data_IF_333823891582
#
_entry.id   IF_333823891582
#
_cell.length_a   1.000
_cell.length_b   1.000
_cell.length_c   1.000
_cell.angle_alpha   90.00
_cell.angle_beta   90.00
_cell.angle_gamma   90.00
#
_symmetry.space_group_name_H-M   'P 1'
#
loop_
_entity.id
_entity.type
_entity.pdbx_description
1 polymer ?
#
# COMPACT_ATOMS: atom_id res chain seq x y z
N UNK A 1 29.33 58.22 36.11
CA UNK A 1 28.24 58.49 35.81
C UNK A 1 26.76 57.90 36.37
N UNK A 2 26.83 58.63 37.45
CA UNK A 2 25.49 58.23 38.22
C UNK A 2 24.08 58.77 37.58
N UNK A 3 22.96 57.69 37.24
CA UNK A 3 22.02 58.07 36.57
C UNK A 3 21.14 58.50 37.73
N UNK A 4 20.41 60.02 37.58
CA UNK A 4 19.56 60.47 38.48
C UNK A 4 18.43 60.07 39.05
N UNK A 5 17.77 60.06 40.44
CA UNK A 5 16.34 59.51 40.49
C UNK A 5 15.25 59.88 39.49
N UNK A 6 15.49 61.23 39.00
CA UNK A 6 14.38 61.67 37.94
C UNK A 6 14.07 60.22 36.66
N UNK A 7 15.80 59.98 36.21
CA UNK A 7 15.17 59.25 35.70
C UNK A 7 14.54 57.94 35.39
N UNK A 8 13.91 57.86 36.78
CA UNK A 8 13.46 55.88 37.32
C UNK A 8 12.37 56.78 36.99
N UNK A 9 11.33 57.94 37.36
CA UNK A 9 10.39 57.80 37.23
C UNK A 9 9.24 57.85 36.04
N UNK A 10 9.91 57.94 34.56
CA UNK A 10 9.52 57.91 33.45
C UNK A 10 9.48 56.66 33.03
N UNK A 11 10.15 55.66 33.75
CA UNK A 11 10.14 53.93 33.00
C UNK A 11 9.15 53.26 33.72
N UNK A 12 8.41 53.59 34.78
CA UNK A 12 7.31 52.83 35.43
C UNK A 12 6.25 53.06 34.76
N UNK A 13 5.59 53.80 34.45
CA UNK A 13 4.17 54.04 33.19
C UNK A 13 4.63 53.41 31.70
N UNK A 14 5.79 53.54 31.44
CA UNK A 14 6.31 52.54 30.36
C UNK A 14 6.46 50.86 30.38
N UNK A 15 7.19 50.38 30.99
CA UNK A 15 6.81 49.11 31.79
C UNK A 15 5.89 48.50 32.39
N UNK A 16 4.93 49.28 32.51
CA UNK A 16 3.60 48.59 32.67
C UNK A 16 2.66 48.34 31.58
N UNK A 17 3.36 49.52 30.41
CA UNK A 17 2.01 49.56 29.34
C UNK A 17 2.42 48.40 28.67
N UNK A 18 3.93 48.26 28.61
CA UNK A 18 4.39 47.10 28.09
C UNK A 18 3.90 45.47 28.37
N UNK A 19 4.26 45.47 30.09
CA UNK A 19 3.33 44.54 30.67
C UNK A 19 1.81 43.95 30.24
N UNK A 20 1.28 45.10 29.90
CA UNK A 20 -0.13 45.51 29.71
C UNK A 20 -0.36 44.73 28.47
N UNK A 21 0.91 45.15 27.45
CA UNK A 21 -0.04 44.75 26.06
C UNK A 21 0.65 43.03 25.91
N UNK A 22 1.37 42.61 26.22
CA UNK A 22 1.95 41.60 26.67
C UNK A 22 1.15 40.61 26.89
N UNK A 23 0.55 41.02 28.18
CA UNK A 23 -0.37 40.39 28.50
C UNK A 23 -2.05 40.06 27.39
N UNK A 24 -2.33 41.30 27.30
CA UNK A 24 -3.32 41.43 26.06
C UNK A 24 -3.18 40.40 24.56
N UNK A 25 -1.33 40.56 24.21
CA UNK A 25 -0.89 39.34 23.52
C UNK A 25 -1.06 38.08 23.74
N UNK A 26 -0.86 37.67 24.99
CA UNK A 26 -1.09 36.21 25.56
C UNK A 26 -2.93 35.81 25.38
N UNK A 27 -3.07 36.42 26.19
CA UNK A 27 -4.79 36.53 26.16
C UNK A 27 -5.77 36.39 24.48
N UNK A 28 -4.93 37.15 23.23
CA UNK A 28 -5.35 37.08 22.11
C UNK A 28 -5.11 35.72 21.81
N UNK A 29 -3.35 35.02 21.92
CA UNK A 29 -3.03 33.92 21.78
C UNK A 29 -3.92 32.63 22.54
N UNK A 30 -4.28 32.81 23.62
CA UNK A 30 -4.93 31.79 24.43
C UNK A 30 -6.54 31.57 23.97
N UNK A 31 -7.01 33.26 23.56
CA UNK A 31 -8.30 32.63 22.45
C UNK A 31 -8.34 32.54 21.16
N UNK A 32 -6.94 32.79 20.41
CA UNK A 32 -7.15 31.77 18.93
C UNK A 32 -7.05 30.59 19.16
N UNK A 33 -5.63 29.84 19.92
CA UNK A 33 -5.95 28.24 20.42
C UNK A 33 -6.78 28.12 20.71
N UNK A 34 -7.88 28.72 21.52
CA UNK A 34 -9.31 28.12 21.84
C UNK A 34 -10.25 27.95 20.82
N UNK A 35 -10.06 28.96 19.64
CA UNK A 35 -10.95 29.17 19.08
C UNK A 35 -10.36 27.96 18.00
N UNK A 36 -9.47 27.93 17.26
CA UNK A 36 -8.95 27.33 16.28
C UNK A 36 -9.53 25.83 17.08
N UNK A 37 -9.43 25.30 18.82
CA UNK A 37 -9.35 24.13 18.70
C UNK A 37 -10.86 23.42 18.83
N UNK A 38 -11.77 24.56 19.35
CA UNK A 38 -12.99 24.43 19.18
C UNK A 38 -13.74 24.49 17.83
N UNK A 39 -13.30 25.15 16.63
CA UNK A 39 -13.47 24.73 15.12
C UNK A 39 -13.14 23.20 14.88
N UNK A 40 -11.81 23.14 15.32
CA UNK A 40 -11.39 21.78 14.80
C UNK A 40 -12.40 20.44 15.21
N UNK A 41 -12.75 20.64 16.87
CA UNK A 41 -13.73 19.73 17.54
C UNK A 41 -15.05 19.87 16.55
N UNK A 42 -15.84 21.08 16.23
CA UNK A 42 -16.84 21.18 15.62
C UNK A 42 -17.00 20.51 14.34
N UNK A 43 -15.87 20.74 13.35
CA UNK A 43 -15.33 20.07 11.96
C UNK A 43 -15.33 18.36 12.20
N UNK A 44 -14.68 18.36 13.39
CA UNK A 44 -14.75 16.75 13.76
C UNK A 44 -16.24 15.93 14.01
N UNK A 45 -16.93 16.62 14.75
CA UNK A 45 -18.08 16.15 14.80
C UNK A 45 -19.21 16.05 13.55
N UNK A 46 -19.41 16.92 13.05
CA UNK A 46 -19.87 17.68 11.85
C UNK A 46 -19.25 16.04 10.40
N UNK A 47 -18.00 16.22 10.58
CA UNK A 47 -17.67 14.87 9.67
C UNK A 47 -17.58 14.02 10.16
N UNK A 48 -18.35 13.18 11.56
CA UNK A 48 -18.27 11.90 12.01
C UNK A 48 -19.94 11.74 11.54
N UNK A 49 -20.94 12.72 11.40
CA UNK A 49 -22.21 12.92 11.53
C UNK A 49 -22.22 12.50 10.00
N UNK A 50 -21.41 13.11 8.88
CA UNK A 50 -21.59 13.03 7.62
C UNK A 50 -21.15 11.38 6.69
N UNK A 51 -19.83 11.49 7.66
CA UNK A 51 -19.72 9.86 7.81
C UNK A 51 -20.82 8.66 7.94
N UNK A 52 -21.37 9.10 8.96
CA UNK A 52 -22.29 8.09 9.56
C UNK A 52 -23.40 7.77 8.49
N UNK A 53 -23.94 9.16 7.65
CA UNK A 53 -24.75 9.10 6.90
C UNK A 53 -24.55 8.71 5.23
N UNK A 54 -23.34 8.88 4.84
CA UNK A 54 -22.61 8.08 3.93
C UNK A 54 -22.82 6.54 4.06
N UNK A 55 -22.08 6.18 5.51
CA UNK A 55 -22.13 4.84 5.70
C UNK A 55 -23.41 3.82 5.41
N UNK A 56 -24.67 4.67 6.13
CA UNK A 56 -26.39 4.02 6.17
C UNK A 56 -26.98 4.21 4.44
N UNK A 57 -26.47 4.86 3.93
CA UNK A 57 -26.41 5.12 2.34
C UNK A 57 -25.77 3.78 1.69
N UNK A 58 -24.47 3.27 1.73
CA UNK A 58 -23.49 2.25 1.15
C UNK A 58 -24.44 1.04 1.66
N UNK A 59 -24.85 0.94 2.81
CA UNK A 59 -24.89 -0.50 3.15
C UNK A 59 -26.97 -1.14 2.95
N UNK A 60 -27.61 0.15 2.83
CA UNK A 60 -28.78 -0.15 2.15
C UNK A 60 -28.89 0.24 0.69
N UNK A 61 -27.83 0.73 -0.08
CA UNK A 61 -28.56 0.84 -1.67
C UNK A 61 -28.55 -0.40 -2.74
N UNK A 62 -29.38 0.11 -3.56
CA UNK A 62 -29.58 -0.94 -4.48
C UNK A 62 -28.25 -1.53 -5.21
N UNK A 63 -28.10 -2.87 -5.98
CA UNK A 63 -26.89 -3.34 -6.77
C UNK A 63 -27.25 -2.57 -8.28
N UNK A 64 -25.94 -1.95 -8.89
CA UNK A 64 -25.95 -1.44 -9.59
C UNK A 64 -25.80 -0.29 -9.43
N UNK A 65 -25.95 0.63 -8.50
CA UNK A 65 -26.41 2.44 -8.30
C UNK A 65 -25.41 2.62 -7.44
N UNK A 66 -24.66 3.72 -8.00
CA UNK A 66 -23.93 4.27 -7.23
C UNK A 66 -24.11 5.79 -7.28
N UNK A 67 -24.53 6.69 -6.33
CA UNK A 67 -24.52 7.83 -6.41
C UNK A 67 -23.26 8.81 -5.81
N UNK A 68 -22.78 9.67 -6.32
CA UNK A 68 -21.94 10.51 -5.72
C UNK A 68 -21.87 10.85 -4.58
N UNK A 69 -20.83 10.23 -3.41
CA UNK A 69 -21.03 11.12 -1.88
C UNK A 69 -20.22 12.86 -2.06
N UNK A 70 -20.72 13.21 -1.35
CA UNK A 70 -19.51 14.36 -0.72
C UNK A 70 -18.92 13.67 0.26
N UNK A 71 -17.59 13.94 0.35
CA UNK A 71 -16.95 13.24 1.51
C UNK A 71 -15.96 14.03 2.15
N UNK A 72 -15.49 14.64 3.27
CA UNK A 72 -14.56 15.68 3.77
C UNK A 72 -13.92 14.70 4.77
N UNK A 73 -12.62 14.36 4.03
CA UNK A 73 -11.40 13.70 3.94
C UNK A 73 -11.07 14.22 5.63
N UNK A 74 -10.78 13.28 6.36
CA UNK A 74 -9.75 13.20 7.31
C UNK A 74 -8.41 14.28 7.35
N UNK A 75 -8.31 14.83 8.48
CA UNK A 75 -6.74 15.67 8.25
C UNK A 75 -5.61 14.95 8.37
N UNK A 76 -5.08 15.23 7.53
CA UNK A 76 -3.46 14.07 6.95
C UNK A 76 -2.39 14.72 7.75
N UNK A 77 -1.69 14.61 8.62
CA UNK A 77 -0.56 14.82 9.33
C UNK A 77 0.87 14.99 8.41
N UNK A 78 1.21 15.56 8.16
CA UNK A 78 2.31 15.75 7.42
C UNK A 78 3.78 14.68 8.00
N UNK A 79 4.38 14.51 6.95
CA UNK A 79 5.30 13.08 7.91
C UNK A 79 6.62 14.33 7.98
N UNK A 80 7.03 14.16 9.20
CA UNK A 80 8.43 15.16 9.67
C UNK A 80 9.48 13.98 9.61
N UNK A 81 10.64 14.41 8.30
CA UNK A 81 11.61 13.74 8.71
C UNK A 81 12.22 13.32 7.29
N UNK A 82 13.33 13.26 6.71
CA UNK A 82 13.68 12.48 5.60
C UNK A 82 13.62 11.03 4.91
N UNK A 83 12.82 10.81 4.11
CA UNK A 83 12.44 9.53 3.59
C UNK A 83 13.64 8.64 3.21
N UNK A 84 14.82 9.24 3.24
CA UNK A 84 16.21 8.44 2.64
C UNK A 84 16.19 7.45 4.00
N UNK A 85 16.08 8.25 4.97
CA UNK A 85 15.97 7.49 6.52
C UNK A 85 15.31 6.75 6.83
N UNK A 86 14.23 6.76 6.43
CA UNK A 86 13.39 6.13 6.76
C UNK A 86 12.87 4.84 6.65
N UNK A 87 13.33 3.66 7.13
CA UNK A 87 13.06 2.38 6.94
C UNK A 87 11.93 1.36 6.32
N UNK A 88 11.97 0.74 5.70
CA UNK A 88 10.46 0.03 5.40
C UNK A 88 10.11 -0.79 6.42
N UNK A 89 8.44 -0.78 6.90
CA UNK A 89 8.01 -1.17 7.64
C UNK A 89 8.28 -2.98 7.89
N UNK A 90 8.37 -3.62 8.90
CA UNK A 90 8.97 -5.27 8.05
C UNK A 90 7.59 -5.44 8.48
N UNK A 91 6.35 -5.54 7.77
CA UNK A 91 5.30 -6.21 7.61
C UNK A 91 5.60 -8.40 7.94
N UNK A 92 4.79 -9.05 9.28
CA UNK A 92 5.13 -10.66 9.40
C UNK A 92 4.07 -10.83 9.86
N UNK A 93 3.27 -10.95 8.47
CA UNK A 93 1.62 -11.50 8.66
C UNK A 93 1.79 -13.27 9.13
N UNK A 94 2.44 -13.71 9.40
CA UNK A 94 3.04 -15.24 10.22
C UNK A 94 2.89 -14.94 12.17
N UNK A 95 1.97 -16.38 12.00
CA UNK A 95 2.18 -16.37 13.73
C UNK A 95 2.47 -17.98 13.83
N UNK A 96 2.92 -18.04 15.02
CA UNK A 96 3.20 -19.44 15.74
C UNK A 96 1.42 -20.25 15.09
N UNK A 97 1.92 -21.20 15.00
CA UNK A 97 0.75 -22.35 15.14
C UNK A 97 0.03 -22.23 13.71
N UNK A 98 -1.44 -23.26 13.88
CA UNK A 98 -2.19 -23.25 13.17
C UNK A 98 -2.60 -22.05 12.28
N UNK A 99 -2.75 -22.31 10.51
CA UNK A 99 -2.78 -21.03 9.80
C UNK A 99 -4.20 -21.46 9.26
N UNK A 100 -5.28 -20.23 9.78
CA UNK A 100 -6.42 -20.15 8.98
C UNK A 100 -6.31 -18.92 8.04
N UNK A 101 -7.34 -19.57 6.95
CA UNK A 101 -7.56 -18.76 6.14
C UNK A 101 -8.32 -17.61 6.16
N UNK A 102 -8.66 -16.41 6.20
CA UNK A 102 -9.10 -15.53 6.28
C UNK A 102 -8.76 -14.40 5.86
N UNK A 103 -10.19 -13.11 5.73
CA UNK A 103 -9.67 -12.15 4.93
C UNK A 103 -8.91 -11.21 5.54
N UNK A 104 -8.53 -11.38 7.09
CA UNK A 104 -7.29 -10.68 7.49
C UNK A 104 -7.27 -9.24 7.63
N UNK A 105 -8.52 -8.51 7.42
CA UNK A 105 -8.21 -7.03 7.27
C UNK A 105 -8.58 -6.50 8.70
N UNK A 106 -8.32 -5.15 8.36
CA UNK A 106 -8.05 -4.14 9.89
C UNK A 106 -8.54 -2.87 9.40
N UNK A 107 -8.78 -2.00 10.27
CA UNK A 107 -9.10 -0.85 10.36
C UNK A 107 -7.35 0.09 9.49
N UNK A 108 -7.70 0.60 8.68
CA UNK A 108 -6.51 1.45 8.19
C UNK A 108 -6.54 2.98 8.45
N UNK A 109 -5.39 3.39 9.31
CA UNK A 109 -5.20 4.72 9.80
C UNK A 109 -5.07 5.69 8.31
N UNK A 110 -5.93 6.75 8.06
CA UNK A 110 -5.75 7.89 6.80
C UNK A 110 -4.31 7.99 7.05
N UNK A 111 -3.38 8.31 7.70
CA UNK A 111 -2.06 8.66 7.64
C UNK A 111 -0.82 7.63 6.94
N UNK A 112 -1.85 6.43 6.76
CA UNK A 112 -0.88 4.98 6.50
C UNK A 112 -1.93 4.43 4.93
N UNK A 113 -2.44 5.53 4.27
CA UNK A 113 -3.22 5.33 2.57
C UNK A 113 -1.49 4.68 2.24
N UNK A 114 -1.01 5.66 1.37
CA UNK A 114 0.56 5.11 1.03
C UNK A 114 1.65 5.27 1.85
N UNK A 115 2.90 4.28 1.73
CA UNK A 115 3.76 4.26 2.92
C UNK A 115 4.78 4.43 1.72
N UNK A 116 5.87 5.06 1.83
CA UNK A 116 6.87 5.59 1.16
C UNK A 116 8.01 5.89 2.28
N UNK A 117 8.65 5.23 1.85
CA UNK A 117 10.40 4.68 2.70
C UNK A 117 11.48 5.31 1.66
N UNK A 118 12.72 4.93 2.22
CA UNK A 118 13.71 5.01 1.59
C UNK A 118 14.12 4.45 0.10
N UNK A 119 13.72 3.18 0.21
CA UNK A 119 13.45 2.56 -1.24
C UNK A 119 12.85 3.14 -2.25
N UNK A 120 11.86 4.03 -2.23
CA UNK A 120 10.82 4.83 -3.20
C UNK A 120 11.73 4.89 -4.52
N UNK A 121 12.98 5.52 -4.41
CA UNK A 121 13.46 5.81 -5.59
C UNK A 121 14.05 4.10 -6.79
N UNK A 122 14.12 3.59 -5.84
CA UNK A 122 14.61 2.34 -6.35
C UNK A 122 13.30 1.85 -6.94
N UNK A 123 12.29 1.58 -5.99
CA UNK A 123 11.02 1.14 -6.69
C UNK A 123 10.39 1.96 -8.22
N UNK A 124 11.10 3.54 -8.07
CA UNK A 124 10.52 4.46 -8.94
C UNK A 124 11.44 4.24 -10.45
N UNK A 125 12.28 3.23 -10.47
CA UNK A 125 13.51 3.13 -11.44
C UNK A 125 12.57 1.60 -12.08
N UNK A 126 12.82 0.89 -10.99
CA UNK A 126 11.52 -0.64 -11.48
C UNK A 126 10.25 -0.48 -12.21
N UNK A 127 10.00 0.36 -11.63
CA UNK A 127 8.67 0.58 -12.01
C UNK A 127 8.11 1.23 -13.30
N UNK A 128 9.00 2.67 -13.87
CA UNK A 128 9.50 3.26 -14.40
C UNK A 128 9.84 2.33 -15.80
N UNK A 129 11.17 1.86 -15.72
CA UNK A 129 11.39 0.22 -16.63
C UNK A 129 10.22 -0.47 -17.12
N UNK A 130 9.33 -1.05 -15.99
CA UNK A 130 8.18 -1.81 -16.21
C UNK A 130 7.27 -1.16 -17.45
N UNK A 131 7.00 -0.06 -17.11
CA UNK A 131 5.98 1.07 -17.62
C UNK A 131 6.71 0.69 -18.67
N UNK A 132 7.82 0.86 -19.38
CA UNK A 132 8.40 0.99 -20.84
C UNK A 132 8.36 -0.40 -21.60
N UNK A 133 8.71 -0.96 -20.96
CA UNK A 133 8.83 -2.48 -21.15
C UNK A 133 7.84 -3.23 -21.68
N UNK A 134 6.72 -2.99 -20.87
CA UNK A 134 5.39 -3.85 -20.84
C UNK A 134 3.97 -3.21 -21.50
N UNK A 135 4.20 -1.89 -21.79
CA UNK A 135 3.20 -0.73 -21.92
C UNK A 135 1.90 -0.68 -21.02
N UNK A 136 0.76 -1.25 -22.15
CA UNK A 136 -0.84 -1.68 -21.82
C UNK A 136 -0.65 -2.98 -21.09
N UNK A 137 0.49 -3.64 -21.10
CA UNK A 137 0.41 -4.95 -20.29
C UNK A 137 0.57 -5.15 -18.87
N UNK A 138 0.96 -3.71 -18.00
CA UNK A 138 1.00 -3.45 -17.03
C UNK A 138 0.40 -2.32 -16.74
N UNK A 139 -0.21 -1.57 -17.25
CA UNK A 139 -1.38 -0.83 -16.86
C UNK A 139 -2.65 -1.21 -18.33
N UNK A 140 -3.80 -1.25 -17.52
CA UNK A 140 -5.12 -1.74 -18.55
C UNK A 140 -6.67 -0.55 -17.99
N UNK A 141 -6.75 0.10 -18.68
CA UNK A 141 -8.01 0.77 -18.19
C UNK A 141 -9.36 0.28 -19.14
N UNK A 142 -10.21 -0.79 -18.87
CA UNK A 142 -11.40 -0.95 -19.89
C UNK A 142 -12.31 0.35 -20.37
N UNK A 143 -12.27 0.44 -21.20
CA UNK A 143 -13.55 1.32 -21.73
C UNK A 143 -14.83 0.98 -21.00
N UNK A 144 -15.65 1.99 -21.28
CA UNK A 144 -17.49 1.76 -20.40
C UNK A 144 -17.64 0.64 -21.32
N UNK A 145 -18.19 -0.61 -19.88
CA UNK A 145 -18.50 -1.51 -20.25
C UNK A 145 -20.16 -1.82 -20.05
N UNK A 146 -20.87 -2.46 -20.65
CA UNK A 146 -22.11 -2.28 -20.32
C UNK A 146 -22.13 -3.12 -19.14
N UNK A 147 -23.58 -2.98 -18.22
CA UNK A 147 -23.46 -3.39 -16.71
C UNK A 147 -22.74 -3.59 -16.21
N UNK A 148 -21.17 -2.61 -15.89
CA UNK A 148 -20.53 -1.80 -15.46
C UNK A 148 -21.23 -0.19 -14.58
N UNK A 149 -20.92 -0.53 -13.27
CA UNK A 149 -21.27 0.87 -13.09
C UNK A 149 -20.33 2.20 -12.88
N UNK A 150 -20.97 3.09 -13.99
CA UNK A 150 -19.62 4.54 -14.40
C UNK A 150 -18.46 3.78 -15.37
N UNK A 151 -17.18 4.52 -15.28
CA UNK A 151 -16.70 4.38 -16.26
C UNK A 151 -15.05 3.89 -15.14
N UNK A 152 -14.09 2.77 -15.95
CA UNK A 152 -12.88 2.55 -15.00
C UNK A 152 -11.80 4.06 -15.42
N UNK A 153 -11.80 4.28 -17.04
CA UNK A 153 -11.41 5.84 -16.31
C UNK A 153 -11.54 6.99 -15.81
N UNK A 154 -12.94 7.34 -15.84
CA UNK A 154 -13.65 8.16 -14.71
C UNK A 154 -13.10 8.08 -12.71
N UNK A 155 -12.93 6.47 -12.63
CA UNK A 155 -12.23 5.44 -11.37
C UNK A 155 -10.89 6.21 -11.27
N UNK A 156 -10.19 5.56 -12.70
CA UNK A 156 -8.23 6.32 -12.19
C UNK A 156 -8.52 7.08 -11.99
N UNK A 157 -9.09 8.67 -13.31
CA UNK A 157 -8.85 10.10 -12.95
C UNK A 157 -8.76 10.29 -11.08
N UNK A 158 -9.94 9.91 -11.03
CA UNK A 158 -10.48 10.10 -9.55
C UNK A 158 -9.25 9.56 -8.34
N UNK A 159 -8.88 8.41 -8.95
CA UNK A 159 -7.76 7.86 -8.02
C UNK A 159 -6.21 8.51 -8.06
N UNK A 160 -5.89 9.05 -9.37
CA UNK A 160 -4.72 9.86 -9.05
C UNK A 160 -4.87 11.22 -8.82
N UNK A 161 -5.73 11.45 -9.00
CA UNK A 161 -6.30 13.62 -8.03
C UNK A 161 -6.15 12.88 -6.70
N UNK A 162 -6.82 12.16 -5.93
CA UNK A 162 -6.66 11.76 -4.36
C UNK A 162 -5.90 11.22 -3.91
N UNK A 163 -4.84 10.70 -4.92
CA UNK A 163 -3.61 10.26 -4.55
C UNK A 163 -2.08 10.83 -4.03
N UNK A 164 -2.87 12.49 -5.28
CA UNK A 164 -1.77 13.81 -5.43
C UNK A 164 -2.40 14.45 -4.51
N UNK A 165 -3.19 14.40 -3.36
CA UNK A 165 -4.21 15.44 -2.51
C UNK A 165 -3.75 14.60 -1.55
N UNK A 166 -3.34 13.54 -1.14
CA UNK A 166 -2.99 12.02 -0.15
C UNK A 166 -1.11 13.09 0.25
N UNK A 167 -0.37 12.94 -0.79
CA UNK A 167 1.24 12.73 -0.99
C UNK A 167 1.54 14.25 -1.00
N UNK A 168 0.74 14.64 -1.12
CA UNK A 168 1.13 16.62 -1.48
C UNK A 168 1.19 17.16 0.04
N UNK A 169 -0.17 16.60 0.99
CA UNK A 169 -0.35 16.74 2.12
C UNK A 169 0.83 15.93 3.32
N UNK A 170 1.07 14.16 3.20
CA UNK A 170 1.39 13.50 3.91
C UNK A 170 3.22 13.45 3.41
N UNK A 171 3.85 13.87 2.24
CA UNK A 171 5.23 13.89 2.19
C UNK A 171 5.08 15.32 1.33
N UNK A 172 5.38 16.74 1.75
CA UNK A 172 5.08 18.05 1.64
C UNK A 172 6.75 18.48 0.50
N UNK A 173 7.51 17.56 1.69
CA UNK A 173 9.21 18.16 0.78
C UNK A 173 9.51 17.10 0.03
N UNK A 174 8.56 16.04 -0.32
CA UNK A 174 8.89 15.05 -1.24
C UNK A 174 7.71 15.54 -2.71
N UNK A 175 6.83 15.89 -2.76
CA UNK A 175 6.48 16.69 -3.67
C UNK A 175 5.69 18.08 -3.62
N UNK A 176 5.67 18.51 -4.99
CA UNK A 176 5.18 19.86 -4.69
C UNK A 176 4.06 20.18 -5.77
N UNK A 177 3.00 20.55 -5.65
CA UNK A 177 1.84 21.33 -6.48
C UNK A 177 1.65 22.16 -7.01
N UNK A 178 0.64 22.27 -8.35
CA UNK A 178 -0.18 23.25 -8.82
C UNK A 178 -0.98 22.75 -8.87
N UNK A 179 -2.03 24.37 -8.32
CA UNK A 179 -3.76 24.18 -8.46
C UNK A 179 -4.28 24.83 -9.30
N UNK A 180 -5.56 24.01 -10.01
CA UNK A 180 -6.23 24.97 -10.33
C UNK A 180 -6.97 26.33 -9.70
N UNK A 181 -7.61 26.93 -10.18
CA UNK A 181 -8.91 27.60 -9.34
C UNK A 181 -9.75 26.94 -9.03
N UNK A 182 -10.74 27.57 -8.25
CA UNK A 182 -11.58 26.56 -7.61
C UNK A 182 -12.61 26.93 -8.66
N UNK A 183 -13.55 25.66 -8.91
CA UNK A 183 -14.37 25.69 -9.70
C UNK A 183 -15.51 25.45 -9.09
N UNK A 184 -16.65 25.44 -9.72
CA UNK A 184 -17.87 25.71 -9.09
C UNK A 184 -18.57 24.20 -8.19
N UNK A 185 -19.09 24.08 -7.35
CA UNK A 185 -19.72 22.92 -6.63
C UNK A 185 -19.63 21.53 -7.20
N UNK A 186 -18.80 21.07 -6.64
CA UNK A 186 -18.26 19.62 -6.73
C UNK A 186 -17.06 19.23 -7.61
N UNK A 187 -16.19 20.50 -7.76
CA UNK A 187 -15.36 20.33 -8.84
C UNK A 187 -13.74 20.30 -8.00
N UNK A 188 -14.28 20.68 -6.68
CA UNK A 188 -12.77 20.94 -5.76
C UNK A 188 -12.16 19.79 -5.45
N UNK A 189 -10.87 20.10 -5.06
CA UNK A 189 -9.54 19.52 -4.21
C UNK A 189 -9.96 19.18 -2.89
N UNK A 190 -9.19 18.78 -1.71
CA UNK A 190 -9.45 18.72 -0.41
C UNK A 190 -9.79 19.96 0.32
N UNK A 191 -10.31 19.82 1.22
CA UNK A 191 -10.29 21.05 2.25
C UNK A 191 -10.69 22.58 1.61
N UNK A 192 -11.72 22.01 0.09
CA UNK A 192 -12.21 23.58 -0.29
C UNK A 192 -10.83 24.12 -1.29
N UNK A 193 -9.95 23.52 -1.06
CA UNK A 193 -8.54 24.01 -2.37
C UNK A 193 -9.33 24.16 -3.71
N UNK A 194 -8.53 24.44 -5.09
CA UNK A 194 -8.73 23.80 -5.85
C UNK A 194 -8.38 22.70 -6.28
N UNK A 195 -8.50 21.83 -7.44
CA UNK A 195 -8.02 20.56 -7.66
C UNK A 195 -6.59 20.69 -7.69
N UNK A 196 -5.51 19.62 -7.92
CA UNK A 196 -4.50 19.30 -8.10
C UNK A 196 -4.37 19.34 -9.72
N UNK A 197 -3.50 20.41 -10.37
CA UNK A 197 -3.61 20.39 -11.93
C UNK A 197 -2.16 19.42 -12.05
N UNK A 198 -1.51 19.75 -11.72
CA UNK A 198 0.24 19.02 -11.50
C UNK A 198 0.84 18.84 -10.63
N UNK A 199 1.52 17.94 -10.51
CA UNK A 199 2.52 17.33 -9.30
C UNK A 199 3.42 16.93 -9.49
N UNK A 200 5.09 17.18 -8.89
CA UNK A 200 6.46 17.38 -8.89
C UNK A 200 6.90 16.82 -7.86
N UNK A 201 7.66 14.96 -8.26
CA UNK A 201 8.56 14.90 -7.24
C UNK A 201 9.76 15.24 -7.24
N UNK A 202 9.81 16.73 -6.43
CA UNK A 202 11.09 17.64 -6.34
C UNK A 202 12.35 17.14 -6.16
N UNK A 203 13.01 15.89 -5.59
CA UNK A 203 14.37 15.21 -5.71
C UNK A 203 14.38 14.69 -7.43
N UNK A 204 13.88 14.70 -8.31
CA UNK A 204 13.86 13.42 -9.54
C UNK A 204 13.43 14.65 -10.05
N UNK A 205 13.03 16.00 -10.19
CA UNK A 205 12.84 16.91 -11.01
C UNK A 205 11.41 16.91 -12.30
N UNK A 206 10.96 15.88 -12.19
CA UNK A 206 10.17 15.24 -12.88
C UNK A 206 7.86 15.73 -11.84
N UNK A 207 7.60 16.28 -13.54
CA UNK A 207 6.29 16.70 -12.89
C UNK A 207 5.22 16.19 -13.91
N UNK A 208 3.99 15.84 -13.34
CA UNK A 208 3.13 15.55 -14.18
C UNK A 208 2.00 16.16 -13.96
N UNK A 209 1.36 15.95 -15.26
CA UNK A 209 0.17 17.18 -15.47
C UNK A 209 -1.10 15.70 -15.19
N UNK A 210 -2.27 15.78 -14.01
CA UNK A 210 -2.66 14.92 -14.12
C UNK A 210 -4.53 14.91 -15.10
N UNK A 211 -4.21 15.93 -15.76
CA UNK A 211 -5.48 15.95 -16.34
C UNK A 211 -5.11 15.47 -17.83
N UNK A 212 -4.02 15.69 -18.49
CA UNK A 212 -3.35 15.21 -19.76
C UNK A 212 -2.66 14.01 -20.21
N UNK A 213 -1.94 13.47 -18.55
CA UNK A 213 -1.39 12.23 -18.60
C UNK A 213 -2.42 11.15 -17.91
N UNK A 214 -2.16 9.40 -18.89
CA UNK A 214 -2.91 8.45 -18.40
C UNK A 214 -2.55 8.82 -17.03
N UNK A 215 -3.61 8.18 -15.82
CA UNK A 215 -4.12 8.84 -14.98
C UNK A 215 -2.86 7.51 -13.80
N UNK A 216 -3.38 6.12 -14.17
CA UNK A 216 -2.83 4.80 -13.58
C UNK A 216 -1.38 4.83 -13.98
N UNK A 217 -0.52 5.04 -14.83
CA UNK A 217 1.03 5.66 -14.90
C UNK A 217 1.34 6.24 -14.05
N UNK A 218 0.81 7.63 -14.14
CA UNK A 218 1.14 8.27 -12.88
C UNK A 218 0.57 8.36 -11.68
N UNK A 219 -0.22 7.34 -11.48
CA UNK A 219 -0.37 7.05 -9.66
C UNK A 219 1.08 6.05 -9.58
N UNK A 220 1.52 4.83 -10.73
CA UNK A 220 2.44 4.49 -9.87
C UNK A 220 3.52 4.92 -10.33
N UNK A 221 4.05 5.63 -10.81
CA UNK A 221 5.07 6.41 -10.70
C UNK A 221 4.92 7.38 -9.33
N UNK A 222 3.86 8.34 -8.74
CA UNK A 222 4.31 8.68 -7.67
C UNK A 222 4.04 8.47 -6.61
N UNK A 223 3.67 7.17 -6.57
CA UNK A 223 4.10 5.85 -4.94
C UNK A 223 4.22 4.31 -4.95
N UNK A 224 4.76 3.57 -3.95
CA UNK A 224 5.21 2.26 -4.50
C UNK A 224 4.32 1.39 -4.61
N UNK A 225 3.06 1.52 -4.56
CA UNK A 225 2.15 0.29 -4.74
C UNK A 225 1.68 0.06 -5.62
N UNK A 226 1.00 -0.94 -6.21
CA UNK A 226 0.57 -1.25 -7.67
C UNK A 226 -1.24 -1.04 -6.97
N UNK A 227 -1.53 -0.51 -7.94
CA UNK A 227 -3.44 0.05 -8.09
C UNK A 227 -4.31 -1.29 -8.92
N UNK A 228 -5.30 -1.84 -8.73
CA UNK A 228 -6.41 -2.43 -9.41
C UNK A 228 -7.81 -1.76 -8.28
N UNK A 229 -8.34 -1.45 -9.70
CA UNK A 229 -9.79 -0.72 -9.56
C UNK A 229 -10.94 -1.71 -9.66
N UNK A 230 -11.58 -1.80 -8.89
CA UNK A 230 -12.80 -2.92 -8.58
C UNK A 230 -14.09 -1.92 -8.69
N UNK A 231 -14.93 -1.83 -9.54
CA UNK A 231 -16.06 -1.50 -10.14
C UNK A 231 -16.75 -2.62 -9.89
N UNK A 232 -18.40 -2.25 -9.58
CA UNK A 232 -19.63 -2.49 -9.09
C UNK A 232 -20.51 -2.85 -10.73
N UNK A 233 -21.13 -4.16 -10.92
CA UNK A 233 -21.71 -4.57 -12.13
C UNK A 233 -23.19 -4.09 -11.37
N UNK A 234 -23.84 -4.20 -12.22
CA UNK A 234 -25.41 -3.93 -12.71
C UNK A 234 -26.10 -5.17 -11.58
N UNK A 235 -25.48 -5.98 -11.74
CA UNK A 235 -25.63 -7.29 -11.01
C UNK A 235 -24.95 -7.31 -9.45
N UNK A 236 -24.44 -6.55 -8.57
CA UNK A 236 -23.90 -6.25 -7.85
C UNK A 236 -22.43 -6.97 -6.97
N UNK A 237 -21.75 -7.47 -8.52
CA UNK A 237 -20.95 -8.25 -8.26
C UNK A 237 -19.80 -7.46 -8.14
N UNK A 238 -18.60 -7.25 -8.09
CA UNK A 238 -17.26 -6.20 -8.28
C UNK A 238 -16.21 -6.81 -9.45
N UNK A 239 -16.24 -5.61 -10.38
CA UNK A 239 -14.58 -6.48 -11.71
C UNK A 239 -14.01 -5.55 -11.65
N UNK A 240 -12.97 -6.16 -12.04
CA UNK A 240 -11.40 -5.66 -12.47
C UNK A 240 -11.44 -4.87 -13.26
N UNK A 241 -11.36 -3.79 -13.22
CA UNK A 241 -11.80 -2.50 -14.94
C UNK A 241 -11.01 -1.74 -15.00
N UNK A 242 -9.73 -1.69 -14.31
CA UNK A 242 -8.75 -1.35 -14.31
C UNK A 242 -7.58 -1.66 -13.47
N UNK A 243 -6.51 -1.23 -13.70
CA UNK A 243 -5.09 -1.65 -12.79
C UNK A 243 -3.85 -1.03 -13.49
N UNK A 244 -2.54 -0.84 -13.20
CA UNK A 244 -1.13 -0.26 -12.62
C UNK A 244 -0.75 -1.58 -11.78
N UNK A 245 -0.16 -2.77 -12.93
CA UNK A 245 0.38 -3.78 -11.84
C UNK A 245 1.68 -4.11 -12.15
N UNK A 246 2.99 -3.39 -11.78
CA UNK A 246 4.38 -3.14 -12.40
C UNK A 246 5.02 -3.65 -11.34
N UNK A 247 4.24 -4.45 -10.35
CA UNK A 247 4.92 -5.41 -9.84
C UNK A 247 4.31 -6.53 -8.91
N UNK A 248 3.59 -7.48 -9.54
CA UNK A 248 2.82 -8.74 -10.13
C UNK A 248 3.48 -9.45 -9.02
N UNK A 249 2.76 -10.18 -7.84
CA UNK A 249 3.17 -11.39 -7.20
C UNK A 249 3.17 -12.68 -8.88
N UNK A 250 2.61 -14.03 -8.57
CA UNK A 250 2.08 -14.94 -9.49
C UNK A 250 1.08 -14.58 -9.83
N UNK A 251 0.96 -13.69 -10.93
CA UNK A 251 -0.31 -13.10 -11.60
C UNK A 251 -0.19 -11.99 -12.48
N UNK A 252 -0.88 -12.36 -13.61
CA UNK A 252 -0.94 -11.02 -14.59
C UNK A 252 -2.09 -10.00 -14.71
N UNK A 253 -2.51 -8.89 -15.25
CA UNK A 253 -3.28 -8.15 -15.02
C UNK A 253 -3.70 -8.39 -15.89
N UNK A 254 -3.23 -8.62 -17.18
CA UNK A 254 -3.99 -8.81 -18.53
C UNK A 254 -4.95 -10.50 -18.62
N UNK A 255 -4.74 -11.87 -17.51
CA UNK A 255 -5.33 -12.25 -17.36
C UNK A 255 -6.61 -12.25 -16.75
N UNK A 256 -6.78 -10.91 -16.04
CA UNK A 256 -7.96 -11.15 -14.85
C UNK A 256 -8.57 -9.91 -14.98
N UNK A 257 -8.03 -8.79 -16.20
CA UNK A 257 -8.68 -8.01 -16.40
C UNK A 257 -10.20 -8.65 -16.87
N UNK A 258 -11.26 -7.69 -16.25
CA UNK A 258 -12.76 -7.80 -16.67
C UNK A 258 -13.70 -8.88 -16.06
N UNK A 259 -12.75 -9.35 -14.99
CA UNK A 259 -13.49 -10.94 -14.32
C UNK A 259 -14.13 -10.42 -12.81
N UNK A 260 -15.07 -10.82 -12.79
CA UNK A 260 -15.56 -10.70 -11.41
C UNK A 260 -14.68 -11.10 -10.17
N UNK A 261 -14.95 -10.59 -9.07
CA UNK A 261 -13.88 -11.02 -7.49
C UNK A 261 -13.49 -12.31 -7.80
N UNK A 262 -14.86 -12.82 -7.81
CA UNK A 262 -14.95 -14.40 -7.37
C UNK A 262 -13.95 -15.23 -8.46
N UNK A 263 -14.22 -14.49 -9.91
CA UNK A 263 -13.71 -15.83 -11.12
C UNK A 263 -12.09 -15.15 -11.16
N UNK A 264 -11.65 -13.94 -10.48
CA UNK A 264 -10.25 -14.05 -10.03
C UNK A 264 -9.57 -15.15 -9.31
N UNK A 265 -10.29 -15.08 -7.79
CA UNK A 265 -9.69 -15.80 -7.24
C UNK A 265 -9.78 -17.63 -7.53
N UNK A 266 -11.16 -18.10 -7.89
CA UNK A 266 -11.32 -19.26 -7.69
C UNK A 266 -10.00 -19.60 -9.33
N UNK A 267 -10.26 -19.06 -10.75
CA UNK A 267 -8.89 -19.05 -11.49
C UNK A 267 -7.42 -19.29 -11.12
N UNK A 268 -7.12 -18.39 -10.04
CA UNK A 268 -6.45 -18.07 -9.61
C UNK A 268 -6.25 -19.72 -8.52
N UNK A 269 -6.83 -20.29 -7.91
CA UNK A 269 -6.95 -21.76 -7.19
C UNK A 269 -6.86 -21.00 -6.04
N UNK A 270 -6.68 -19.95 -5.26
CA UNK A 270 -7.01 -19.09 -4.23
C UNK A 270 -7.54 -20.74 -2.80
N UNK A 271 -6.52 -21.19 -2.11
CA UNK A 271 -7.32 -22.15 -1.44
C UNK A 271 -8.58 -21.83 -0.26
N UNK A 272 -9.32 -22.70 -0.05
CA UNK A 272 -10.13 -22.43 0.50
C UNK A 272 -11.54 -21.03 0.08
N UNK A 273 -11.67 -20.88 -0.71
CA UNK A 273 -11.90 -19.17 -0.72
C UNK A 273 -13.57 -19.44 -1.19
N UNK A 274 -14.01 -20.33 -2.02
CA UNK A 274 -15.03 -21.13 -2.40
C UNK A 274 -15.90 -21.54 -1.00
N UNK A 275 -15.66 -21.50 -0.16
CA UNK A 275 -15.82 -22.20 1.02
C UNK A 275 -16.04 -21.34 1.90
N UNK A 276 -15.30 -20.50 2.77
CA UNK A 276 -14.98 -19.37 3.64
C UNK A 276 -14.74 -18.50 3.10
N UNK A 277 -14.67 -18.13 2.07
CA UNK A 277 -14.23 -16.35 1.88
C UNK A 277 -14.95 -15.85 0.90
N UNK A 278 -15.83 -16.44 0.12
CA UNK A 278 -16.13 -16.18 -0.88
C UNK A 278 -17.95 -14.81 -0.45
N UNK A 279 -18.77 -15.32 0.18
CA UNK A 279 -19.78 -14.91 0.58
C UNK A 279 -19.37 -13.56 1.37
N UNK A 280 -18.03 -13.95 2.59
CA UNK A 280 -17.85 -12.63 3.55
C UNK A 280 -17.09 -11.64 2.54
N UNK A 281 -16.45 -11.70 1.47
CA UNK A 281 -15.97 -10.99 0.89
C UNK A 281 -16.42 -10.16 -0.05
N UNK A 282 -17.80 -10.86 -1.17
CA UNK A 282 -18.56 -10.18 -1.99
C UNK A 282 -19.28 -9.17 -1.05
N UNK A 283 -19.99 -9.64 0.28
CA UNK A 283 -20.32 -8.78 1.07
C UNK A 283 -19.87 -7.71 1.71
N UNK A 284 -18.51 -7.51 2.14
CA UNK A 284 -17.08 -6.66 2.46
C UNK A 284 -17.34 -5.85 1.03
N UNK A 285 -17.17 -6.10 0.00
CA UNK A 285 -17.03 -5.33 -0.70
C UNK A 285 -18.12 -4.23 -1.33
N UNK A 286 -19.26 -4.67 -1.25
CA UNK A 286 -20.89 -4.09 -1.37
C UNK A 286 -20.69 -2.98 -0.27
N UNK A 287 -20.47 -3.35 0.58
CA UNK A 287 -20.86 -2.33 2.19
C UNK A 287 -19.46 -1.72 2.69
N UNK A 288 -18.34 -1.66 1.78
CA UNK A 288 -17.46 -1.40 2.38
C UNK A 288 -17.66 0.31 2.24
N UNK A 289 -17.59 1.69 2.96
CA UNK A 289 -18.18 2.58 3.23
C UNK A 289 -16.49 3.73 2.79
N UNK A 290 -17.06 4.65 2.43
CA UNK A 290 -16.24 5.50 2.17
C UNK A 290 -14.99 6.24 3.40
N UNK A 291 -15.76 6.48 4.53
CA UNK A 291 -14.80 6.39 5.17
C UNK A 291 -13.68 5.51 6.58
N UNK A 292 -14.05 4.54 5.84
CA UNK A 292 -13.62 3.09 6.82
C UNK A 292 -12.98 2.39 5.92
N UNK A 293 -12.04 3.04 4.99
CA UNK A 293 -10.93 2.25 4.05
C UNK A 293 -9.89 1.58 5.39
N UNK A 294 -9.72 -0.10 4.38
CA UNK A 294 -9.18 -0.86 5.22
C UNK A 294 -7.61 -1.39 4.44
N UNK A 295 -6.50 -2.10 5.75
CA UNK A 295 -5.64 -2.71 5.31
C UNK A 295 -5.51 -4.38 5.72
N UNK A 296 -4.44 -4.97 4.81
CA UNK A 296 -4.38 -6.50 5.17
C UNK A 296 -3.26 -6.73 4.62
N UNK A 297 -2.50 -7.49 4.61
CA UNK A 297 -1.37 -8.54 4.87
C UNK A 297 -1.60 -9.79 4.09
N UNK A 298 -0.56 -9.68 2.49
CA UNK A 298 -0.32 -11.25 2.45
C UNK A 298 0.88 -11.51 2.26
N UNK A 299 1.41 -12.62 2.58
CA UNK A 299 3.20 -13.31 1.93
C UNK A 299 2.75 -14.20 1.14
N UNK A 300 4.35 -14.52 0.77
CA UNK A 300 4.83 -15.51 0.37
C UNK A 300 6.28 -15.59 -0.34
N UNK A 301 7.10 -16.69 -0.77
CA UNK A 301 8.31 -16.91 -0.83
C UNK A 301 8.71 -16.65 -2.21
N UNK A 302 9.38 -15.80 -2.41
CA UNK A 302 10.08 -15.68 -3.81
C UNK A 302 11.15 -16.27 -4.01
N UNK A 303 11.77 -17.01 -5.05
CA UNK A 303 13.37 -17.71 -5.29
C UNK A 303 13.89 -16.81 -6.47
N UNK A 304 14.86 -15.77 -5.95
CA UNK A 304 15.51 -14.73 -7.09
C UNK A 304 16.66 -15.66 -8.08
N UNK A 305 16.96 -15.21 -9.28
CA UNK A 305 18.02 -15.80 -10.01
C UNK A 305 19.53 -14.91 -9.19
N UNK A 306 20.77 -15.23 -8.74
CA UNK A 306 21.85 -14.87 -7.99
C UNK A 306 22.04 -13.98 -9.07
N UNK A 307 22.44 -12.54 -8.32
CA UNK A 307 22.66 -11.09 -9.64
C UNK A 307 23.78 -11.42 -9.75
N UNK A 308 25.04 -12.21 -8.88
CA UNK A 308 26.28 -12.77 -10.23
C UNK A 308 26.35 -13.66 -11.11
N UNK A 309 25.26 -14.38 -11.23
CA UNK A 309 25.27 -15.51 -12.04
C UNK A 309 25.29 -15.05 -13.65
N UNK A 310 25.89 -15.74 -14.28
CA UNK A 310 26.16 -15.60 -15.74
C UNK A 310 24.46 -15.17 -16.11
N UNK A 311 23.66 -15.60 -15.68
CA UNK A 311 22.31 -15.70 -16.49
C UNK A 311 21.98 -14.22 -16.01
N UNK A 312 22.21 -13.64 -14.65
CA UNK A 312 21.76 -12.31 -14.17
C UNK A 312 22.66 -11.78 -15.12
N UNK A 313 23.86 -11.25 -15.76
CA UNK A 313 24.92 -10.70 -16.01
C UNK A 313 24.84 -10.31 -17.56
N UNK A 314 24.16 -11.52 -18.15
CA UNK A 314 23.30 -10.99 -19.29
C UNK A 314 21.93 -10.64 -19.76
N UNK A 315 21.13 -10.26 -18.53
CA UNK A 315 19.97 -9.70 -18.72
C UNK A 315 19.82 -8.16 -17.80
N UNK A 316 19.80 -7.28 -18.64
CA UNK A 316 20.06 -5.60 -18.61
C UNK A 316 18.99 -5.05 -17.56
N UNK A 317 17.72 -6.07 -17.91
CA UNK A 317 16.97 -6.05 -16.40
C UNK A 317 17.61 -6.08 -15.06
N UNK A 318 18.20 -7.29 -15.31
CA UNK A 318 18.77 -7.61 -13.77
C UNK A 318 19.63 -6.47 -12.69
N UNK A 319 20.18 -5.35 -13.86
CA UNK A 319 20.50 -4.11 -13.06
C UNK A 319 19.50 -3.37 -12.52
N UNK A 320 18.43 -3.51 -13.05
CA UNK A 320 17.36 -2.61 -12.54
C UNK A 320 16.87 -3.36 -11.69
N UNK A 321 16.02 -4.28 -11.78
CA UNK A 321 15.59 -5.17 -11.16
C UNK A 321 16.11 -6.32 -10.43
N UNK A 322 17.32 -6.35 -9.65
CA UNK A 322 18.08 -7.36 -9.13
C UNK A 322 17.04 -8.44 -8.23
N UNK A 323 16.24 -8.06 -7.46
CA UNK A 323 15.69 -8.97 -6.52
C UNK A 323 14.14 -9.60 -7.50
N UNK A 324 14.13 -9.34 -8.98
CA UNK A 324 12.88 -9.76 -9.54
C UNK A 324 11.60 -9.37 -8.57
N UNK A 325 11.93 -8.07 -8.30
CA UNK A 325 10.63 -7.43 -7.60
C UNK A 325 9.47 -7.09 -8.67
N UNK A 326 10.07 -7.00 -9.63
CA UNK A 326 8.29 -6.32 -10.89
C UNK A 326 8.15 -7.96 -11.39
N UNK A 327 8.85 -9.22 -11.82
CA UNK A 327 8.27 -10.47 -12.42
C UNK A 327 9.01 -10.99 -11.93
N UNK A 328 9.04 -12.53 -10.96
CA UNK A 328 9.94 -13.64 -10.97
C UNK A 328 10.12 -14.35 -11.88
N UNK A 329 11.09 -14.26 -13.23
CA UNK A 329 11.43 -15.00 -14.14
C UNK A 329 12.00 -16.26 -13.58
N UNK A 330 12.17 -16.56 -12.16
CA UNK A 330 13.11 -17.84 -11.63
C UNK A 330 12.03 -18.53 -11.34
N UNK A 331 10.86 -18.35 -10.28
CA UNK A 331 9.71 -18.72 -10.08
C UNK A 331 8.32 -19.10 -11.23
N UNK A 332 8.01 -18.26 -12.23
CA UNK A 332 7.12 -18.20 -12.72
C UNK A 332 7.40 -18.43 -14.47
N UNK A 333 9.11 -17.99 -15.13
CA UNK A 333 9.42 -18.50 -16.12
C UNK A 333 9.37 -16.80 -17.01
N UNK A 334 9.49 -17.03 -18.60
CA UNK A 334 8.61 -15.56 -19.05
C UNK A 334 7.74 -15.43 -18.67
N UNK A 335 6.98 -13.97 -18.66
CA UNK A 335 5.81 -13.48 -18.21
C UNK A 335 5.09 -13.38 -19.53
N UNK A 336 5.62 -13.68 -20.91
CA UNK A 336 5.16 -13.86 -21.95
C UNK A 336 4.66 -14.98 -22.48
N UNK A 337 4.47 -16.14 -21.94
CA UNK A 337 3.72 -17.66 -21.94
C UNK A 337 2.68 -16.97 -22.26
N UNK A 338 1.30 -17.94 -22.84
CA UNK A 338 0.17 -18.46 -22.86
C UNK A 338 0.04 -18.61 -21.13
N UNK A 339 0.93 -19.60 -20.97
CA UNK A 339 0.49 -20.35 -19.54
C UNK A 339 1.90 -19.64 -18.78
N UNK A 340 1.55 -20.24 -17.09
CA UNK A 340 2.09 -19.75 -16.15
C UNK A 340 3.15 -21.32 -16.27
N UNK A 341 4.43 -20.63 -16.01
CA UNK A 341 5.57 -21.79 -15.97
C UNK A 341 5.69 -21.67 -13.99
N UNK A 342 4.75 -22.65 -13.47
CA UNK A 342 4.81 -22.55 -11.98
C UNK A 342 6.55 -22.99 -11.79
N UNK A 343 6.95 -22.94 -10.41
CA UNK A 343 8.16 -23.36 -10.25
C UNK A 343 8.41 -24.83 -9.95
N UNK A 344 6.74 -25.75 -9.89
CA UNK A 344 6.91 -27.27 -10.07
C UNK A 344 7.47 -27.37 -11.62
N UNK A 345 7.17 -27.06 -12.58
CA UNK A 345 7.80 -26.97 -13.94
C UNK A 345 9.04 -27.17 -14.19
N UNK A 346 9.83 -26.01 -13.24
CA UNK A 346 10.84 -25.44 -13.07
C UNK A 346 12.13 -26.23 -12.82
N UNK A 347 11.48 -26.92 -11.66
CA UNK A 347 12.19 -27.95 -10.67
C UNK A 347 11.87 -29.64 -11.32
N UNK A 348 11.00 -29.79 -11.97
CA UNK A 348 10.44 -31.55 -12.83
C UNK A 348 10.37 -31.26 -14.23
N UNK A 349 10.60 -29.90 -15.00
CA UNK A 349 10.73 -30.22 -16.57
C UNK A 349 12.28 -30.31 -17.11
N UNK A 350 12.74 -31.30 -17.22
CA UNK A 350 13.60 -31.31 -18.19
C UNK A 350 14.95 -30.57 -18.34
N UNK A 351 15.81 -30.60 -17.10
CA UNK A 351 17.01 -30.33 -17.41
C UNK A 351 17.48 -31.58 -16.95
N UNK A 352 18.36 -32.56 -17.47
CA UNK A 352 19.08 -33.41 -17.24
C UNK A 352 20.47 -32.95 -16.34
N UNK A 353 20.29 -31.75 -16.76
CA UNK A 353 21.71 -30.52 -15.77
C UNK A 353 20.92 -29.82 -14.69
N UNK A 354 19.58 -29.94 -14.27
CA UNK A 354 19.21 -28.87 -13.49
C UNK A 354 19.53 -29.46 -11.89
N UNK A 355 20.90 -29.03 -11.16
CA UNK A 355 21.44 -29.59 -10.04
C UNK A 355 20.27 -30.03 -9.05
N UNK A 356 19.79 -30.36 -8.55
CA UNK A 356 19.55 -30.84 -7.55
C UNK A 356 20.16 -30.70 -6.41
N UNK A 357 20.72 -29.41 -6.16
CA UNK A 357 21.41 -28.92 -4.83
C UNK A 357 20.81 -28.35 -4.29
N UNK A 358 21.46 -27.88 -2.61
CA UNK A 358 20.70 -27.42 -1.86
C UNK A 358 20.44 -26.12 -2.50
N UNK A 359 19.37 -25.27 -2.15
CA UNK A 359 19.08 -23.97 -2.46
C UNK A 359 20.08 -23.03 -2.01
N UNK A 360 20.62 -21.92 -2.64
CA UNK A 360 21.20 -21.05 -1.67
C UNK A 360 20.52 -19.96 -1.03
N UNK A 361 19.88 -20.10 0.17
CA UNK A 361 19.53 -19.57 0.82
C UNK A 361 19.16 -18.18 1.15
N UNK A 362 20.39 -17.13 0.58
CA UNK A 362 20.64 -15.93 0.41
C UNK A 362 19.42 -15.61 -1.25
N UNK A 363 19.35 -16.35 -2.15
CA UNK A 363 18.49 -16.11 -2.94
C UNK A 363 16.96 -16.48 -2.27
N UNK A 364 16.51 -16.95 -1.68
CA UNK A 364 15.02 -16.83 -1.17
C UNK A 364 14.36 -15.53 -0.22
N UNK A 365 13.61 -14.47 -1.01
CA UNK A 365 13.09 -13.76 -0.58
C UNK A 365 11.78 -14.10 0.23
N UNK A 366 11.27 -13.59 1.42
CA UNK A 366 9.97 -13.19 1.81
C UNK A 366 9.21 -11.97 1.21
N UNK A 367 8.65 -12.52 0.29
CA UNK A 367 7.96 -11.36 0.03
C UNK A 367 6.33 -11.07 0.30
N UNK A 368 5.92 -9.87 0.95
CA UNK A 368 5.26 -9.18 1.70
C UNK A 368 4.17 -8.38 1.42
N UNK A 369 2.98 -8.36 1.23
CA UNK A 369 2.53 -7.25 0.17
C UNK A 369 1.72 -6.70 1.71
N UNK A 370 1.60 -5.61 1.58
CA UNK A 370 0.72 -4.49 2.46
C UNK A 370 -0.55 -3.55 1.46
N UNK A 371 -1.68 -4.16 1.65
CA UNK A 371 -2.42 -4.27 0.96
C UNK A 371 -3.89 -3.51 1.40
N UNK A 372 -4.48 -2.54 0.47
CA UNK A 372 -5.27 -1.11 0.80
C UNK A 372 -6.87 -1.43 0.33
N UNK A 373 -7.41 -1.24 0.87
CA UNK A 373 -9.04 -1.41 0.10
C UNK A 373 -9.88 0.22 0.63
N UNK A 374 -9.76 1.11 -0.38
CA UNK A 374 -10.72 1.90 -0.21
C UNK A 374 -11.57 2.04 -1.35
N UNK A 375 -12.91 2.91 -0.92
CA UNK A 375 -14.20 3.08 -2.16
C UNK A 375 -13.69 4.34 -2.07
N UNK A 376 -13.49 4.76 -3.31
CA UNK A 376 -13.79 6.39 -4.20
C UNK A 376 -14.96 7.11 -3.86
N UNK A 377 -15.47 7.86 -3.38
CA UNK A 377 -16.87 8.83 -3.19
C UNK A 377 -17.65 9.06 -4.15
N UNK A 378 -17.09 9.49 -5.42
CA UNK A 378 -17.77 9.93 -6.66
C UNK A 378 -17.94 8.78 -7.15
N UNK A 379 -16.91 7.75 -8.10
CA UNK A 379 -17.09 6.85 -8.54
C UNK A 379 -17.63 5.64 -7.96
N UNK A 380 -17.77 5.39 -6.54
CA UNK A 380 -17.41 4.11 -6.05
C UNK A 380 -16.58 3.14 -5.90
N UNK A 381 -15.95 3.39 -6.90
CA UNK A 381 -14.82 2.55 -7.16
C UNK A 381 -14.10 1.74 -5.75
N UNK A 382 -13.73 0.53 -5.65
CA UNK A 382 -12.92 0.53 -4.90
C UNK A 382 -11.61 0.42 -5.36
N UNK A 383 -10.60 1.18 -4.89
CA UNK A 383 -9.33 0.71 -4.45
C UNK A 383 -8.89 -0.32 -4.29
N UNK A 384 -7.70 -1.61 -4.75
CA UNK A 384 -7.20 -2.17 -3.91
C UNK A 384 -5.45 -1.66 -4.40
N UNK A 385 -4.68 -1.09 -3.51
CA UNK A 385 -3.43 -1.06 -3.14
C UNK A 385 -2.82 -1.91 -2.91
N UNK A 386 -1.40 -2.28 -3.77
CA UNK A 386 -0.54 -3.40 -3.38
C UNK A 386 1.13 -2.64 -2.98
N UNK A 387 1.44 -2.65 -1.94
CA UNK A 387 2.54 -2.59 -1.71
C UNK A 387 3.50 -3.59 -1.07
N UNK A 388 4.35 -3.58 -2.20
CA UNK A 388 5.23 -4.92 -1.85
C UNK A 388 6.62 -4.61 -1.44
N UNK A 389 7.04 -5.29 -0.24
CA UNK A 389 8.89 -6.01 0.23
C UNK A 389 8.96 -6.98 -0.06
N UNK A 390 10.08 -7.24 0.06
CA UNK A 390 11.20 -8.01 0.00
C UNK A 390 12.11 -7.83 0.85
N UNK A 391 11.87 -9.29 2.03
CA UNK A 391 13.46 -8.93 2.77
C UNK A 391 13.71 -10.78 2.58
N UNK A 392 15.27 -10.67 2.16
CA UNK A 392 15.90 -12.02 2.14
C UNK A 392 15.83 -12.73 3.66
N UNK A 393 15.58 -14.29 3.40
CA UNK A 393 15.82 -15.25 4.44
C UNK A 393 16.61 -15.01 5.40
N UNK A 394 17.95 -14.68 4.57
CA UNK A 394 19.18 -14.75 5.94
C UNK A 394 18.91 -13.27 6.80
N UNK A 395 18.41 -12.29 6.41
CA UNK A 395 18.10 -11.36 7.00
C UNK A 395 17.30 -11.23 7.65
N UNK A 396 16.04 -11.76 7.49
CA UNK A 396 14.64 -12.18 8.17
C UNK A 396 15.24 -13.14 9.56
N UNK A 397 16.19 -14.01 9.30
CA UNK A 397 16.78 -15.01 10.65
C UNK A 397 17.74 -14.64 11.33
N UNK A 398 18.03 -13.16 11.14
CA UNK A 398 18.83 -12.20 12.14
C UNK A 398 17.50 -11.79 13.04
N UNK A 399 16.36 -11.32 12.73
CA UNK A 399 15.57 -10.56 13.69
C UNK A 399 14.83 -11.64 14.75
N UNK A 400 15.02 -10.98 15.96
CA UNK A 400 14.70 -11.78 17.44
C UNK A 400 13.23 -12.58 17.49
N UNK A 401 13.27 -13.89 17.37
CA UNK A 401 12.14 -14.69 17.58
C UNK A 401 11.27 -14.71 16.11
N UNK A 402 11.87 -14.30 15.14
CA UNK A 402 11.49 -14.51 13.64
C UNK A 402 11.50 -16.08 13.34
N UNK A 403 12.78 -16.59 13.28
CA UNK A 403 13.16 -17.89 12.72
C UNK A 403 12.32 -19.05 13.02
N UNK A 404 11.81 -18.92 14.69
CA UNK A 404 10.70 -19.79 15.27
C UNK A 404 9.23 -19.43 14.29
N UNK A 405 8.84 -18.42 14.67
CA UNK A 405 7.53 -18.00 14.47
C UNK A 405 7.47 -18.12 12.39
N UNK A 406 8.05 -18.31 11.79
CA UNK A 406 8.27 -18.44 10.64
C UNK A 406 8.17 -19.90 9.86
N UNK A 407 9.29 -20.71 10.45
CA UNK A 407 8.52 -22.39 10.46
C UNK A 407 7.81 -22.65 11.10
N UNK A 408 7.30 -22.06 12.15
CA UNK A 408 6.23 -22.64 13.05
C UNK A 408 4.65 -22.10 11.40
N UNK A 409 4.95 -21.01 11.55
CA UNK A 409 3.73 -20.52 10.38
C UNK A 409 3.82 -21.75 8.65
N UNK A 410 4.92 -21.94 8.37
CA UNK A 410 5.08 -22.46 7.55
C UNK A 410 4.67 -23.43 7.71
N UNK A 411 4.99 -24.45 9.02
CA UNK A 411 4.35 -25.96 9.00
C UNK A 411 2.77 -25.89 9.46
N UNK A 412 2.47 -25.25 9.97
CA UNK A 412 0.98 -24.80 9.92
C UNK A 412 0.17 -24.91 9.01
N UNK A 413 0.49 -24.22 7.36
CA UNK A 413 -0.29 -24.43 6.59
C UNK A 413 -1.10 -25.53 6.29
N UNK A 414 -2.05 -25.96 5.74
CA UNK A 414 -2.48 -26.79 4.78
C UNK A 414 -2.17 -27.25 4.20
N UNK A 415 -1.90 -28.47 3.13
CA UNK A 415 -1.34 -28.92 1.83
C UNK A 415 -1.52 -28.27 0.81
N UNK A 416 -3.29 -28.06 0.43
CA UNK A 416 -3.93 -26.79 -0.68
C UNK A 416 -2.62 -25.12 -0.38
N UNK A 417 -2.89 -24.79 1.12
CA UNK A 417 -2.18 -23.63 1.29
C UNK A 417 -0.85 -23.45 0.95
N UNK A 418 -0.07 -24.75 1.43
CA UNK A 418 1.38 -24.91 1.28
C UNK A 418 1.88 -24.96 -0.66
N UNK A 419 0.88 -26.01 -1.19
CA UNK A 419 0.91 -26.21 -2.41
C UNK A 419 0.75 -24.87 -3.27
N UNK A 420 -0.09 -24.05 -3.02
CA UNK A 420 -0.63 -22.64 -3.63
C UNK A 420 0.47 -21.54 -3.26
N UNK A 421 1.32 -21.63 -2.21
CA UNK A 421 2.37 -20.72 -2.04
C UNK A 421 3.50 -21.62 -2.61
N UNK A 422 3.57 -22.39 -3.22
CA UNK A 422 5.09 -23.39 -4.17
C UNK A 422 5.96 -23.53 -2.80
N UNK A 423 5.25 -24.23 -1.60
CA UNK A 423 6.60 -24.39 -0.55
C UNK A 423 7.86 -25.47 -1.43
N UNK A 424 7.32 -26.43 -1.92
CA UNK A 424 7.92 -27.16 -2.80
C UNK A 424 9.63 -26.72 -3.53
N UNK A 425 9.70 -25.51 -3.54
CA UNK A 425 10.09 -24.77 -4.17
C UNK A 425 11.41 -23.98 -3.33
N UNK A 426 11.00 -23.67 -1.94
CA UNK A 426 12.00 -23.21 -0.91
C UNK A 426 11.79 -24.28 0.29
N UNK A 427 11.05 -25.38 0.21
CA UNK A 427 11.14 -25.92 1.77
C UNK A 427 12.69 -26.05 2.27
N UNK A 428 13.46 -25.69 1.82
CA UNK A 428 15.40 -26.46 2.60
C UNK A 428 15.22 -25.07 3.82
N UNK A 429 14.27 -24.14 3.52
CA UNK A 429 14.29 -22.94 4.71
C UNK A 429 14.34 -23.20 5.95
N UNK A 430 13.01 -24.36 5.97
CA UNK A 430 12.83 -25.26 7.38
C UNK A 430 13.82 -25.58 8.61
N UNK A 431 14.64 -26.12 7.66
CA UNK A 431 15.81 -26.41 8.49
C UNK A 431 16.51 -25.36 8.86
N UNK A 432 17.11 -24.33 8.35
CA UNK A 432 17.65 -23.25 8.07
C UNK A 432 17.44 -22.23 9.25
N UNK A 433 16.09 -22.46 9.55
CA UNK A 433 15.22 -21.16 10.75
C UNK A 433 14.69 -21.98 11.60
N UNK A 434 14.99 -23.10 12.00
CA UNK A 434 15.08 -24.17 12.96
C UNK A 434 16.51 -24.00 13.58
N UNK A 435 17.98 -24.33 12.94
CA UNK A 435 19.13 -24.09 13.47
C UNK A 435 19.12 -22.83 13.97
N UNK A 436 18.96 -21.45 13.03
CA UNK A 436 18.70 -20.16 13.91
C UNK A 436 18.09 -20.15 15.18
N UNK A 437 16.81 -20.45 14.74
CA UNK A 437 16.16 -20.22 16.34
C UNK A 437 16.77 -21.33 17.74
N UNK A 438 17.53 -21.95 17.23
CA UNK A 438 17.82 -23.10 18.55
C UNK A 438 19.01 -21.78 18.54
N UNK A 439 19.92 -21.66 17.96
CA UNK A 439 21.23 -20.12 17.88
C UNK A 439 20.59 -19.50 18.62
N UNK A 440 19.93 -18.39 18.27
CA UNK A 440 18.77 -17.46 18.90
C UNK A 440 18.53 -17.61 20.73
N UNK A 441 17.99 -19.29 21.17
CA UNK A 441 18.06 -19.62 22.59
C UNK A 441 19.29 -19.95 22.90
N UNK A 442 19.96 -20.61 22.29
CA UNK A 442 21.47 -20.56 22.76
C UNK A 442 21.86 -19.25 23.33
N UNK A 443 22.18 -18.32 22.64
CA UNK A 443 22.67 -17.17 22.80
C UNK A 443 21.45 -16.00 23.66
N UNK A 444 20.58 -17.07 24.16
CA UNK A 444 19.79 -16.00 25.13
C UNK A 444 18.84 -14.54 24.70
N UNK A 445 18.96 -14.19 23.09
CA UNK A 445 18.68 -13.20 22.70
C UNK A 445 17.08 -13.42 22.40
N UNK A 446 16.46 -14.75 22.98
CA UNK A 446 15.17 -15.29 23.03
C UNK A 446 14.76 -15.76 24.03
N UNK A 447 13.85 -16.43 25.02
CA UNK A 447 13.52 -17.34 25.71
C UNK A 447 12.17 -18.48 25.37
N UNK A 448 12.72 -19.49 26.30
CA UNK A 448 11.84 -20.36 25.63
C UNK A 448 10.44 -20.59 26.05
N UNK A 449 10.25 -19.54 27.14
CA UNK A 449 8.91 -19.17 27.40
C UNK A 449 8.22 -17.89 27.12
N UNK A 450 9.32 -17.09 25.93
CA UNK A 450 9.15 -15.62 25.84
C UNK A 450 7.36 -16.50 24.73
N UNK A 451 6.65 -15.00 24.90
CA UNK A 451 5.30 -15.27 24.28
C UNK A 451 5.33 -15.83 22.80
N UNK A 452 4.63 -16.45 22.52
CA UNK A 452 4.80 -17.12 20.93
C UNK A 452 4.03 -15.61 20.31
N UNK A 453 3.14 -14.60 21.36
CA UNK A 453 2.35 -13.84 20.52
C UNK A 453 3.20 -12.88 20.64
N UNK A 454 3.91 -12.24 19.40
CA UNK A 454 4.25 -10.76 19.72
C UNK A 454 4.48 -10.28 18.28
N UNK A 455 4.21 -9.24 18.52
CA UNK A 455 3.02 -7.84 18.25
C UNK A 455 4.28 -7.13 17.30
N UNK A 456 4.65 -8.28 16.09
CA UNK A 456 4.94 -7.40 14.36
C UNK A 456 4.21 -7.00 13.74
N UNK A 457 4.50 -5.77 13.13
CA UNK A 457 3.68 -4.92 12.44
C UNK A 457 2.84 -6.11 11.56
N UNK A 458 1.35 -6.16 11.45
CA UNK A 458 0.81 -7.50 10.65
C UNK A 458 0.25 -7.43 9.34
#
# INVERSE_FOLDING_TARGET
>A
MSMSLKDLAGIGPLLLCALFALIILAIRKVRSTRASFADRARCDKEGKREAAMARAQTQEREPGVWHPVEFDYPAIEPFEGDIMTLKPIPYRPFRWGEYHVTMGIRSMNWNEWTEIDKTFFDYHKVVKHRLQIRGDRAVIVNPAQPGIVGSAHAAARELVHELAEYLSRRYPDLYRVVRKEKGEKGEGGWYGEGPIKTITIEPLDQTYDLDEMEPLKVASLLAQEDWALMLEGSDGRYYLQAGAIAKPGFWRLQDKIGMPLEEIHLSGNVPQYQNKLHVSMARFFRRLPVDKPVTRNNYFFQVVTWPQSSAAQNNPAATIDPTELAWSMTMHGKEDKTDFERAVMMRNVGAEDAKTGPLDLATVYLRTERQTLRRLPRTGAIVFSIRVYQTCVVDLAKEPGVPGRLASAIRGWQEDVAQYKDLFAYKDILQYLDECHAEQLKQGVIRADDPQTSDFPF
#
